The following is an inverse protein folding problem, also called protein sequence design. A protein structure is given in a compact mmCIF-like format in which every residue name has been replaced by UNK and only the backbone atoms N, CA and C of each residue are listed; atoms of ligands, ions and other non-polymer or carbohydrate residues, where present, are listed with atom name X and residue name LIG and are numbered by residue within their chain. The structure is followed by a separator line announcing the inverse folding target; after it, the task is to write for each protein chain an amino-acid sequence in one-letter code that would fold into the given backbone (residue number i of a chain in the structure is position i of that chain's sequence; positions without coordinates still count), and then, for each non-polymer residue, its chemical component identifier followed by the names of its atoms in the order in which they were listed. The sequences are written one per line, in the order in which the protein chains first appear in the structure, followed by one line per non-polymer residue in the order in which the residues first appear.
data_IF_488642981509
#
_entry.id   IF_488642981509
#
_cell.length_a   1.000
_cell.length_b   1.000
_cell.length_c   1.000
_cell.angle_alpha   90.00
_cell.angle_beta   90.00
_cell.angle_gamma   90.00
#
_symmetry.space_group_name_H-M   'P 1'
#
loop_
_entity.id
_entity.type
_entity.pdbx_description
1 polymer ?
#
# COMPACT_ATOMS: atom_id res chain seq x y z
N UNK A 1 -19.20 -15.86 -22.48
CA UNK A 1 -19.35 -15.73 -21.56
C UNK A 1 -18.21 -15.87 -20.47
N UNK A 2 -17.34 -15.84 -20.58
CA UNK A 2 -15.54 -15.87 -20.07
C UNK A 2 -14.75 -14.56 -19.05
N UNK A 3 -15.48 -13.40 -19.52
CA UNK A 3 -15.15 -12.08 -18.89
C UNK A 3 -14.78 -12.11 -17.37
N UNK A 4 -15.24 -12.74 -16.59
CA UNK A 4 -15.92 -12.47 -15.32
C UNK A 4 -15.25 -12.99 -14.19
N UNK A 5 -14.13 -13.88 -14.61
CA UNK A 5 -13.30 -14.48 -13.71
C UNK A 5 -12.40 -14.26 -13.17
N UNK A 6 -11.81 -12.85 -13.86
CA UNK A 6 -10.47 -12.50 -13.59
C UNK A 6 -10.51 -11.35 -12.67
N UNK A 7 -12.04 -10.87 -12.41
CA UNK A 7 -11.93 -9.37 -11.32
C UNK A 7 -12.01 -9.98 -9.91
N UNK A 8 -11.10 -9.24 -8.77
CA UNK A 8 -11.30 -9.56 -7.64
C UNK A 8 -13.06 -9.48 -7.27
N UNK A 9 -13.67 -10.16 -6.32
CA UNK A 9 -14.83 -10.17 -5.84
C UNK A 9 -15.30 -8.35 -5.62
N UNK A 10 -16.03 -8.08 -5.12
CA UNK A 10 -16.56 -6.59 -5.10
C UNK A 10 -16.18 -6.00 -3.47
N UNK A 11 -16.46 -6.86 -2.52
CA UNK A 11 -15.99 -6.83 -1.37
C UNK A 11 -14.33 -6.76 -0.98
N UNK A 12 -13.75 -7.81 -1.83
CA UNK A 12 -11.86 -7.24 -1.62
C UNK A 12 -11.91 -6.17 -2.23
N UNK A 13 -12.08 -6.17 -3.28
CA UNK A 13 -11.81 -4.43 -4.01
C UNK A 13 -11.81 -2.95 -3.11
N UNK A 14 -13.43 -3.37 -2.35
CA UNK A 14 -13.83 -2.11 -1.56
C UNK A 14 -12.79 -2.10 -0.51
N UNK A 15 -12.28 -3.35 0.21
CA UNK A 15 -11.20 -3.42 1.36
C UNK A 15 -10.25 -2.99 1.43
N UNK A 16 -9.60 -3.46 0.06
CA UNK A 16 -8.37 -2.67 -0.65
C UNK A 16 -8.26 -1.30 -0.82
N UNK A 17 -9.25 -0.73 -1.61
CA UNK A 17 -9.27 0.56 -1.76
C UNK A 17 -9.34 1.34 -0.61
N UNK A 18 -10.38 0.94 0.06
CA UNK A 18 -10.82 1.57 1.71
C UNK A 18 -9.51 1.84 2.62
N UNK A 19 -8.68 0.43 2.81
CA UNK A 19 -7.71 0.35 3.72
C UNK A 19 -6.60 0.90 3.05
N UNK A 20 -6.45 1.09 1.56
CA UNK A 20 -5.19 1.74 1.05
C UNK A 20 -5.71 3.72 0.95
N UNK A 21 -6.72 3.77 1.09
CA UNK A 21 -7.27 5.21 0.77
C UNK A 21 -6.86 5.27 2.62
N UNK A 22 -7.22 4.73 3.48
CA UNK A 22 -6.91 5.03 5.35
C UNK A 22 -5.44 5.57 5.56
N UNK A 23 -4.67 4.58 4.96
CA UNK A 23 -3.07 4.27 5.18
C UNK A 23 -2.85 5.86 4.24
N UNK A 24 -3.07 5.62 3.05
CA UNK A 24 -2.40 7.07 2.56
C UNK A 24 -2.75 8.44 2.68
N UNK A 25 -4.17 8.52 3.31
CA UNK A 25 -4.37 9.52 4.19
C UNK A 25 -3.87 9.97 5.39
N UNK A 26 -3.58 8.77 6.27
CA UNK A 26 -3.23 8.98 7.48
C UNK A 26 -1.23 9.18 7.27
N UNK A 27 -0.64 7.94 6.42
CA UNK A 27 0.70 8.67 6.34
C UNK A 27 0.81 10.07 5.67
N UNK A 28 0.45 10.48 4.98
CA UNK A 28 0.15 12.57 4.25
C UNK A 28 0.12 12.72 5.27
N UNK A 29 -1.23 12.77 6.59
CA UNK A 29 -1.56 13.83 7.17
C UNK A 29 0.06 13.98 8.47
N UNK A 30 0.33 12.46 8.72
CA UNK A 30 1.38 12.53 9.73
C UNK A 30 2.44 13.64 8.98
N UNK A 31 3.04 13.21 7.78
CA UNK A 31 4.00 13.71 7.25
C UNK A 31 3.91 15.48 7.15
N UNK A 32 2.73 15.91 7.11
CA UNK A 32 2.32 17.53 7.24
C UNK A 32 2.28 17.45 8.52
N UNK A 33 2.36 16.57 9.61
CA UNK A 33 2.00 17.43 10.43
C UNK A 33 3.56 17.30 11.35
N UNK A 34 4.08 16.69 11.29
CA UNK A 34 5.68 16.71 11.25
C UNK A 34 6.18 17.41 10.57
N UNK A 35 6.44 17.74 9.20
CA UNK A 35 7.51 18.50 8.61
C UNK A 35 7.04 20.02 7.83
N UNK A 36 5.54 19.83 8.10
CA UNK A 36 5.13 21.56 7.67
C UNK A 36 5.38 22.63 8.47
N UNK A 37 5.88 24.00 8.19
CA UNK A 37 5.91 25.20 9.18
C UNK A 37 5.04 25.02 10.74
N UNK A 38 5.74 25.31 11.33
CA UNK A 38 5.00 24.66 12.87
C UNK A 38 4.63 23.52 13.21
N UNK A 39 4.60 22.56 12.63
CA UNK A 39 4.84 21.13 12.54
C UNK A 39 6.33 20.91 13.79
N UNK A 40 5.73 19.41 14.71
CA UNK A 40 6.63 19.25 15.26
C UNK A 40 8.55 18.44 15.10
N UNK A 41 8.76 18.62 13.79
CA UNK A 41 9.73 18.84 13.72
C UNK A 41 10.90 19.56 14.39
N UNK A 42 12.03 18.77 15.80
CA UNK A 42 12.32 19.65 16.68
C UNK A 42 12.06 20.40 17.24
N UNK A 43 10.33 20.26 18.08
CA UNK A 43 9.24 20.72 18.84
C UNK A 43 8.80 19.66 19.02
N UNK A 44 7.67 19.34 20.55
CA UNK A 44 7.39 18.55 21.14
C UNK A 44 5.85 18.00 20.02
N UNK A 45 6.30 16.87 19.81
CA UNK A 45 5.28 16.17 18.67
C UNK A 45 3.76 16.58 18.63
N UNK A 46 3.01 16.99 17.56
CA UNK A 46 2.02 17.22 17.68
C UNK A 46 0.93 16.06 18.16
N UNK A 47 -0.28 16.44 18.93
CA UNK A 47 -1.32 15.40 20.04
C UNK A 47 -1.76 14.33 18.47
N UNK A 48 -1.75 14.83 17.39
CA UNK A 48 -2.31 13.86 16.48
C UNK A 48 -1.74 13.41 15.40
N UNK A 49 -0.24 13.21 15.55
CA UNK A 49 0.92 12.24 14.82
C UNK A 49 0.85 11.21 15.90
N UNK A 50 0.41 10.90 17.07
CA UNK A 50 0.44 9.72 17.69
C UNK A 50 -0.93 8.52 17.29
N UNK A 51 -2.03 9.34 17.05
CA UNK A 51 -3.43 9.15 16.60
C UNK A 51 -3.58 8.81 15.09
N UNK A 52 -2.68 9.39 14.03
CA UNK A 52 -2.84 9.29 12.82
C UNK A 52 -1.81 7.79 12.54
N UNK A 53 -0.85 7.79 13.53
CA UNK A 53 0.21 6.61 13.56
C UNK A 53 -1.01 5.23 14.17
N UNK A 54 -1.57 5.56 14.77
CA UNK A 54 -2.56 4.61 14.84
C UNK A 54 -3.41 4.10 14.22
N UNK A 55 -3.90 5.01 14.11
CA UNK A 55 -4.93 4.47 11.96
C UNK A 55 -4.12 3.98 11.25
N UNK A 56 -3.11 4.80 11.23
CA UNK A 56 -2.21 3.83 9.98
C UNK A 56 -1.59 2.40 10.37
N UNK A 57 -1.25 2.51 11.44
CA UNK A 57 -0.81 0.71 11.53
C UNK A 57 -2.07 -0.21 11.97
N UNK A 58 -3.30 0.24 12.24
CA UNK A 58 -4.44 -0.40 12.37
C UNK A 58 -4.79 -0.95 10.85
N UNK A 59 -4.73 0.60 10.22
CA UNK A 59 -5.17 0.11 8.33
C UNK A 59 -4.09 -1.09 7.82
N UNK A 60 -3.20 -0.63 8.22
CA UNK A 60 -1.14 -1.41 7.71
C UNK A 60 -2.10 -3.12 7.86
N UNK A 61 -2.74 -3.29 9.14
CA UNK A 61 -2.59 -4.67 9.65
C UNK A 61 -4.02 -5.50 8.86
N UNK A 62 -5.29 -4.43 8.75
CA UNK A 62 -6.30 -4.58 7.55
C UNK A 62 -5.75 -5.12 6.33
N UNK A 63 -4.58 -3.96 6.01
CA UNK A 63 -4.07 -4.00 4.47
C UNK A 63 -3.31 -5.63 4.28
N UNK A 64 -2.28 -5.70 5.02
CA UNK A 64 -1.20 -6.84 5.18
C UNK A 64 -2.94 -8.23 4.93
N UNK A 65 -3.44 -8.42 6.04
CA UNK A 65 -4.14 -9.19 6.15
C UNK A 65 -5.27 -9.62 4.53
N UNK A 66 -5.98 -8.39 3.92
CA UNK A 66 -6.31 -8.27 2.79
C UNK A 66 -5.29 -8.53 1.31
N UNK A 67 -3.93 -8.27 1.82
CA UNK A 67 -2.70 -8.86 0.25
C UNK A 67 -2.63 -10.28 0.81
N UNK A 68 -2.99 -11.01 2.06
CA UNK A 68 -2.64 -12.18 2.29
C UNK A 68 -3.81 -12.86 1.37
N UNK A 69 -4.95 -12.28 1.47
CA UNK A 69 -6.38 -12.77 1.20
C UNK A 69 -6.01 -12.96 -0.80
N UNK A 70 -5.50 -11.81 -1.30
CA UNK A 70 -5.42 -11.35 -2.81
C UNK A 70 -4.10 -12.31 -3.11
N UNK A 71 -3.06 -12.56 -2.49
CA UNK A 71 -1.82 -12.99 -2.60
C UNK A 71 -2.32 -14.61 -3.10
N UNK A 72 -2.98 -14.89 -1.87
CA UNK A 72 -3.52 -16.65 -1.99
C UNK A 72 -4.63 -16.86 -3.49
N UNK A 73 -6.05 -15.89 -2.96
CA UNK A 73 -6.46 -16.31 -4.30
C UNK A 73 -6.50 -15.67 -5.92
N UNK A 74 -6.00 -14.27 -5.98
CA UNK A 74 -6.23 -13.66 -7.46
C UNK A 74 -4.40 -13.76 -7.97
N UNK A 75 -3.77 -14.11 -7.26
CA UNK A 75 -1.89 -13.74 -8.07
C UNK A 75 -1.79 -15.18 -8.79
N UNK A 76 -2.56 -16.34 -8.16
CA UNK A 76 -2.21 -17.45 -8.73
C UNK A 76 -3.07 -17.73 -10.08
N UNK A 77 -4.48 -17.58 -10.09
CA UNK A 77 -5.45 -16.87 -11.07
C UNK A 77 -5.02 -16.69 -12.19
N UNK A 78 -4.61 -14.94 -11.51
CA UNK A 78 -3.74 -14.27 -12.62
C UNK A 78 -2.55 -14.89 -13.58
N UNK A 79 -1.60 -15.34 -12.72
CA UNK A 79 -0.37 -16.05 -13.23
C UNK A 79 -0.77 -16.94 -14.57
N UNK A 80 -1.61 -18.07 -14.12
CA UNK A 80 -2.15 -19.19 -14.86
C UNK A 80 -2.54 -19.12 -15.90
N UNK A 81 -4.18 -18.02 -15.79
CA UNK A 81 -4.30 -17.19 -16.96
C UNK A 81 -3.77 -16.41 -18.17
N UNK A 82 -2.74 -15.64 -17.51
CA UNK A 82 -2.05 -14.57 -18.33
C UNK A 82 -0.54 -15.61 -18.76
N UNK A 83 -0.64 -16.87 -18.95
CA UNK A 83 0.24 -17.76 -19.09
C UNK A 83 -0.38 -17.90 -20.66
N UNK A 84 -1.54 -18.44 -20.89
CA UNK A 84 -2.30 -18.90 -21.98
C UNK A 84 -2.74 -17.44 -22.92
N UNK A 85 -2.56 -16.61 -22.23
CA UNK A 85 -3.15 -15.68 -23.01
C UNK A 85 -2.12 -14.64 -23.16
N UNK A 86 -1.18 -14.80 -23.49
CA UNK A 86 -0.34 -13.81 -24.07
C UNK A 86 -0.13 -12.27 -23.66
N UNK A 87 -0.87 -11.98 -22.43
CA UNK A 87 -0.79 -10.83 -21.67
C UNK A 87 0.24 -10.69 -20.87
N UNK A 88 1.38 -10.40 -21.34
CA UNK A 88 2.57 -10.18 -20.69
C UNK A 88 2.56 -8.88 -19.70
N UNK A 89 1.77 -7.82 -19.96
CA UNK A 89 1.76 -6.07 -19.74
C UNK A 89 0.94 -6.50 -18.03
N UNK A 90 0.15 -6.90 -18.27
CA UNK A 90 -0.56 -7.00 -16.92
C UNK A 90 0.11 -8.03 -15.42
N UNK A 91 0.82 -8.85 -16.22
CA UNK A 91 1.67 -9.45 -14.96
C UNK A 91 2.82 -8.45 -14.42
N UNK A 92 3.44 -7.72 -15.19
CA UNK A 92 4.21 -6.78 -15.20
C UNK A 92 3.34 -5.89 -13.57
N UNK A 93 2.86 -5.38 -13.90
CA UNK A 93 1.92 -4.30 -12.77
C UNK A 93 1.01 -5.31 -11.38
N UNK A 94 1.26 -6.22 -12.13
CA UNK A 94 0.70 -7.28 -10.93
C UNK A 94 1.58 -7.80 -9.67
N UNK A 95 3.03 -7.98 -10.69
CA UNK A 95 4.29 -8.40 -9.84
C UNK A 95 4.64 -7.08 -9.24
N UNK A 96 4.55 -6.10 -10.04
CA UNK A 96 5.22 -4.49 -8.98
C UNK A 96 4.40 -4.36 -8.28
N UNK A 97 2.86 -4.86 -7.64
CA UNK A 97 1.97 -4.16 -6.78
C UNK A 97 2.76 -5.06 -5.81
N UNK A 98 2.91 -6.42 -5.94
CA UNK A 98 3.33 -7.28 -4.99
C UNK A 98 4.47 -7.22 -4.03
N UNK A 99 5.48 -6.71 -5.09
CA UNK A 99 7.02 -6.33 -5.01
C UNK A 99 7.00 -4.86 -4.00
N UNK A 100 5.75 -3.62 -4.37
CA UNK A 100 5.72 -2.72 -3.59
C UNK A 100 4.90 -3.09 -2.33
N UNK A 101 4.07 -3.79 -2.17
CA UNK A 101 3.49 -4.24 -0.97
C UNK A 101 4.29 -4.90 0.13
N UNK A 102 5.29 -5.45 -0.29
CA UNK A 102 6.46 -6.52 0.40
C UNK A 102 6.74 -5.44 0.53
N UNK A 103 7.85 -4.36 -0.04
CA UNK A 103 8.75 -3.39 0.38
C UNK A 103 7.74 -2.26 1.46
N UNK A 104 6.58 -2.21 1.46
CA UNK A 104 6.04 -1.76 2.11
C UNK A 104 5.67 -2.30 4.08
N UNK A 105 5.48 -3.35 3.98
CA UNK A 105 5.41 -4.02 5.18
C UNK A 105 6.79 -4.20 5.85
N UNK A 106 7.77 -4.39 5.05
CA UNK A 106 8.90 -4.63 5.23
C UNK A 106 9.76 -3.15 5.80
N UNK A 107 9.59 -2.02 5.06
CA UNK A 107 9.88 -0.25 5.54
C UNK A 107 9.26 -0.53 6.63
N UNK A 108 8.23 -0.72 6.78
CA UNK A 108 6.91 0.30 7.72
C UNK A 108 7.62 -1.08 8.88
N UNK A 109 7.50 -1.86 9.05
CA UNK A 109 8.06 -2.66 10.08
C UNK A 109 9.69 -2.60 10.82
N UNK A 110 10.36 -2.03 9.39
CA UNK A 110 11.80 -1.52 9.81
C UNK A 110 11.72 -0.04 10.49
N UNK A 111 10.91 0.74 9.91
CA UNK A 111 10.46 2.14 10.71
C UNK A 111 10.16 1.92 12.00
N UNK A 112 9.86 0.69 12.28
CA UNK A 112 8.55 0.67 14.09
C UNK A 112 9.55 0.32 14.89
N UNK A 113 10.42 -0.93 14.70
CA UNK A 113 11.08 -1.80 15.46
C UNK A 113 12.22 -1.19 15.47
N UNK A 114 13.46 -0.84 14.32
CA UNK A 114 14.89 -1.23 13.84
C UNK A 114 15.30 0.15 13.57
N UNK A 115 14.49 0.87 12.97
CA UNK A 115 15.55 2.17 12.84
C UNK A 115 16.13 3.24 13.30
N UNK A 116 17.09 3.21 12.96
CA UNK A 116 17.78 4.22 14.19
C UNK A 116 18.02 5.27 13.91
N UNK A 117 18.23 6.28 14.46
CA UNK A 117 17.38 7.86 14.52
C UNK A 117 17.86 8.43 13.02
N UNK A 118 19.46 8.31 13.16
CA UNK A 118 19.85 8.60 12.15
C UNK A 118 19.44 8.03 10.40
N UNK A 119 18.88 7.21 10.62
CA UNK A 119 18.29 6.58 9.29
C UNK A 119 16.47 6.81 8.82
N UNK A 120 15.85 6.79 10.26
CA UNK A 120 14.61 6.64 10.05
C UNK A 120 13.83 8.16 8.80
N UNK A 121 14.66 9.21 9.03
CA UNK A 121 13.79 10.09 8.03
C UNK A 121 14.20 9.76 6.71
N UNK A 122 15.17 9.06 6.10
CA UNK A 122 15.25 8.94 5.03
C UNK A 122 14.60 7.40 4.21
N UNK A 123 14.47 6.60 5.47
CA UNK A 123 13.33 5.24 5.41
C UNK A 123 12.22 5.97 5.02
N UNK A 124 11.61 6.60 5.94
CA UNK A 124 10.36 7.28 5.80
C UNK A 124 10.08 8.01 4.97
N UNK A 125 10.63 9.09 4.08
CA UNK A 125 10.31 9.39 3.18
C UNK A 125 10.80 8.27 2.09
N UNK A 126 11.22 7.35 1.48
CA UNK A 126 11.13 6.06 1.03
C UNK A 126 9.98 4.97 1.34
N UNK A 127 9.53 4.95 2.68
CA UNK A 127 8.17 4.17 2.00
C UNK A 127 7.16 5.36 1.90
N UNK A 128 7.19 6.34 2.19
CA UNK A 128 6.02 7.39 1.79
C UNK A 128 5.93 7.56 0.53
N UNK A 129 7.13 7.72 -0.37
CA UNK A 129 7.42 7.20 -1.95
C UNK A 129 6.64 6.15 -2.39
N UNK A 130 6.73 4.97 -1.57
CA UNK A 130 6.48 3.91 -1.88
C UNK A 130 4.86 3.27 -2.10
N UNK A 131 4.50 4.00 -0.93
CA UNK A 131 3.08 4.50 -0.59
C UNK A 131 2.11 5.01 -1.69
N UNK A 132 2.59 6.31 -1.91
CA UNK A 132 1.78 7.00 -3.07
C UNK A 132 2.41 6.30 -4.49
N UNK A 133 3.20 5.21 -4.94
CA UNK A 133 3.49 4.87 -6.22
C UNK A 133 2.58 3.60 -6.01
N UNK A 134 2.44 2.71 -4.76
CA UNK A 134 1.53 1.95 -4.49
C UNK A 134 -0.07 2.55 -4.88
N UNK A 135 -0.25 3.32 -4.61
CA UNK A 135 -1.78 3.79 -4.74
C UNK A 135 -1.99 3.62 -5.87
N UNK A 136 -1.24 4.91 -6.86
CA UNK A 136 -0.82 5.41 -8.46
C UNK A 136 -1.07 4.05 -9.12
N UNK A 137 -0.45 2.79 -8.73
CA UNK A 137 -0.17 1.53 -9.58
C UNK A 137 -1.73 0.91 -9.19
N UNK A 138 -2.07 0.98 -8.07
CA UNK A 138 -3.47 0.22 -7.55
C UNK A 138 -4.50 0.41 -8.61
N UNK A 139 -4.66 1.86 -8.73
CA UNK A 139 -5.25 2.60 -9.38
C UNK A 139 -5.16 2.54 -10.62
N UNK A 140 -4.51 2.55 -11.68
CA UNK A 140 -3.67 2.08 -12.81
C UNK A 140 -4.17 0.42 -13.28
N UNK A 141 -3.79 -0.62 -12.48
CA UNK A 141 -4.19 -1.69 -12.23
C UNK A 141 -5.29 -2.08 -12.85
N UNK A 142 -6.63 -1.20 -11.61
CA UNK A 142 -8.22 -1.76 -11.35
C UNK A 142 -8.35 -1.19 -12.65
N UNK A 143 -8.57 0.12 -13.01
CA UNK A 143 -8.79 0.60 -14.83
C UNK A 143 -8.73 -0.61 -16.14
N UNK A 144 -7.25 -0.99 -15.86
CA UNK A 144 -7.08 -1.41 -16.92
C UNK A 144 -7.89 -2.89 -17.09
N UNK A 145 -8.36 -3.54 -15.58
CA UNK A 145 -8.86 -4.81 -15.70
C UNK A 145 -10.37 -4.34 -15.94
N UNK A 146 -10.83 -3.07 -15.98
CA UNK A 146 -12.12 -3.09 -16.40
C UNK A 146 -12.20 -2.35 -18.06
N UNK A 147 -11.52 -2.52 -18.66
CA UNK A 147 -11.71 -2.34 -20.03
C UNK A 147 -11.51 -3.67 -21.33
#
# INVERSE_FOLDING_TARGET
MIRHLHRLPGWQRLSLYATGAVMLATGLLWLVLHYAPGGSAGELPHPLEAWTMKLHGLAAFAGLFMLGVVAGSHVPHGWRSSARHRWAHQRGSGLALCALGALLALSGYLLYYFAPEALRPALGWAHSGAGVAMAAMLVKHGRRSSQ
#
